data_IF_658413497259
#
_entry.id   IF_658413497259
#
_cell.length_a   1.000
_cell.length_b   1.000
_cell.length_c   1.000
_cell.angle_alpha   90.00
_cell.angle_beta   90.00
_cell.angle_gamma   90.00
#
_symmetry.space_group_name_H-M   'P 1'
#
loop_
_entity.id
_entity.type
_entity.pdbx_description
1 polymer ?
#
# COMPACT_ATOMS: atom_id res chain seq x y z
N UNK A 1 -46.58 23.86 -28.23
CA UNK A 1 -45.97 23.26 -26.75
C UNK A 1 -45.00 22.56 -26.76
N UNK A 2 -43.96 22.90 -26.20
CA UNK A 2 -42.70 21.58 -25.62
C UNK A 2 -43.37 21.24 -24.26
N UNK A 3 -43.87 20.47 -23.48
CA UNK A 3 -43.90 20.23 -22.21
C UNK A 3 -42.77 19.46 -21.56
N UNK A 4 -41.83 20.53 -21.49
CA UNK A 4 -40.40 20.10 -20.51
C UNK A 4 -40.80 20.23 -18.80
N UNK A 5 -41.29 19.01 -18.83
CA UNK A 5 -41.28 18.59 -17.78
C UNK A 5 -39.84 17.94 -17.26
N UNK A 6 -39.02 18.63 -16.66
CA UNK A 6 -37.86 18.96 -15.82
C UNK A 6 -38.04 17.98 -14.54
N UNK A 7 -38.18 16.66 -14.88
CA UNK A 7 -38.39 15.83 -13.71
C UNK A 7 -37.51 16.07 -12.38
N UNK A 8 -37.65 16.94 -11.87
CA UNK A 8 -36.92 17.26 -10.79
C UNK A 8 -37.15 16.89 -9.20
N UNK A 9 -36.10 15.72 -9.25
CA UNK A 9 -36.07 14.85 -7.95
C UNK A 9 -36.41 15.53 -6.83
N UNK A 10 -36.80 14.76 -5.74
CA UNK A 10 -37.15 15.41 -3.78
C UNK A 10 -35.72 15.09 -4.02
N UNK A 11 -35.26 16.06 -2.80
CA UNK A 11 -33.59 15.98 -2.34
C UNK A 11 -33.57 14.54 -2.01
N UNK A 12 -35.00 14.00 -1.10
CA UNK A 12 -35.45 12.84 -0.15
C UNK A 12 -35.01 11.74 -1.11
N UNK A 13 -35.43 11.79 -2.47
CA UNK A 13 -35.73 10.52 -3.38
C UNK A 13 -33.96 10.43 -4.28
N UNK A 14 -33.96 11.11 -4.12
CA UNK A 14 -32.43 11.37 -4.74
C UNK A 14 -31.77 10.69 -3.44
N UNK A 15 -31.74 11.22 -2.01
CA UNK A 15 -30.43 10.53 -1.40
C UNK A 15 -30.94 9.06 -1.14
N UNK A 16 -32.45 8.63 -1.05
CA UNK A 16 -32.52 7.16 -1.08
C UNK A 16 -31.85 6.23 -2.23
N UNK A 17 -31.69 6.99 -3.71
CA UNK A 17 -31.34 6.35 -4.96
C UNK A 17 -29.81 6.34 -4.80
N UNK A 18 -29.38 7.45 -4.35
CA UNK A 18 -27.86 7.26 -4.08
C UNK A 18 -27.57 6.31 -2.89
N UNK A 19 -28.27 6.06 -1.73
CA UNK A 19 -28.01 5.81 -0.78
C UNK A 19 -27.95 3.98 -1.02
N UNK A 20 -28.83 3.68 -1.89
CA UNK A 20 -28.58 2.04 -2.29
C UNK A 20 -28.06 1.80 -3.75
N UNK A 21 -27.45 2.71 -4.26
CA UNK A 21 -26.73 2.09 -4.96
C UNK A 21 -25.53 2.18 -4.43
N UNK A 22 -25.53 3.38 -3.74
CA UNK A 22 -23.71 2.82 -2.93
C UNK A 22 -23.70 1.74 -2.35
N UNK A 23 -24.93 1.36 -1.09
CA UNK A 23 -25.06 0.32 -0.67
C UNK A 23 -24.02 -1.15 -2.02
N UNK A 24 -25.51 -0.77 -2.84
CA UNK A 24 -25.03 -2.32 -3.73
C UNK A 24 -23.80 -2.52 -4.50
N UNK A 25 -23.26 -0.79 -4.64
CA UNK A 25 -21.95 -0.94 -5.09
C UNK A 25 -20.52 -1.13 -4.19
N UNK A 26 -20.70 -1.02 -3.29
CA UNK A 26 -20.20 -1.27 -2.15
C UNK A 26 -19.94 -2.83 -1.54
N UNK A 27 -21.29 -3.68 -1.62
CA UNK A 27 -21.63 -5.12 -1.32
C UNK A 27 -20.43 -5.54 -2.48
N UNK A 28 -20.75 -5.01 -3.86
CA UNK A 28 -20.13 -6.17 -5.05
C UNK A 28 -18.93 -6.07 -4.87
N UNK A 29 -17.82 -5.24 -4.84
CA UNK A 29 -16.55 -5.48 -4.64
C UNK A 29 -15.99 -5.99 -3.09
N UNK A 30 -16.58 -5.82 -2.05
CA UNK A 30 -16.39 -6.35 -0.96
C UNK A 30 -16.78 -7.69 -0.65
N UNK A 31 -17.90 -8.11 -1.90
CA UNK A 31 -18.47 -9.86 -1.29
C UNK A 31 -18.45 -10.44 -2.39
N UNK A 32 -18.90 -10.21 -3.31
CA UNK A 32 -19.52 -10.83 -4.51
C UNK A 32 -18.37 -11.07 -5.54
N UNK A 33 -17.51 -9.80 -5.77
CA UNK A 33 -16.41 -9.61 -6.96
C UNK A 33 -15.16 -9.11 -5.74
N UNK A 34 -14.42 -9.83 -5.33
CA UNK A 34 -13.54 -9.49 -4.26
C UNK A 34 -11.99 -9.13 -5.44
N UNK A 35 -12.14 -9.54 -6.75
CA UNK A 35 -11.21 -9.70 -7.95
C UNK A 35 -11.20 -7.64 -8.42
N UNK A 36 -12.55 -7.48 -7.99
CA UNK A 36 -11.98 -5.57 -8.17
C UNK A 36 -11.68 -4.88 -7.85
N UNK A 37 -11.81 -5.71 -6.36
CA UNK A 37 -10.74 -4.46 -5.36
C UNK A 37 -9.38 -3.76 -5.63
N UNK A 38 -8.59 -5.51 -6.74
CA UNK A 38 -7.08 -5.16 -7.02
C UNK A 38 -7.62 -5.88 -8.78
N UNK A 39 -7.85 -4.87 -10.01
CA UNK A 39 -7.50 -5.48 -10.84
C UNK A 39 -6.16 -5.21 -11.39
N UNK A 40 -5.22 -5.89 -11.58
CA UNK A 40 -3.93 -6.19 -11.67
C UNK A 40 -3.77 -6.79 -12.76
N UNK A 41 -4.02 -5.82 -14.38
CA UNK A 41 -3.58 -6.29 -15.57
C UNK A 41 -2.42 -7.01 -15.91
N UNK A 42 -1.12 -6.50 -15.37
CA UNK A 42 0.31 -7.17 -15.30
C UNK A 42 0.10 -8.47 -14.82
N UNK A 43 -0.78 -8.92 -13.64
CA UNK A 43 -0.35 -10.13 -13.40
C UNK A 43 -1.41 -11.21 -14.44
N UNK A 44 -1.94 -10.92 -15.15
CA UNK A 44 -3.27 -11.66 -16.07
C UNK A 44 -2.19 -12.21 -17.09
N UNK A 45 -1.45 -10.60 -17.94
CA UNK A 45 -0.60 -11.00 -18.76
C UNK A 45 0.62 -11.64 -19.04
N UNK A 46 0.82 -11.57 -18.08
CA UNK A 46 2.43 -12.56 -17.22
C UNK A 46 2.33 -13.41 -15.90
N UNK A 47 1.11 -14.29 -16.07
CA UNK A 47 -0.27 -15.64 -14.94
C UNK A 47 1.72 -16.24 -14.61
N UNK A 48 2.48 -16.54 -15.74
CA UNK A 48 3.40 -17.89 -15.22
C UNK A 48 4.35 -17.08 -14.71
N UNK A 49 5.15 -15.72 -14.71
CA UNK A 49 6.02 -15.04 -14.08
C UNK A 49 5.86 -14.86 -12.49
N UNK A 50 6.80 -15.18 -11.89
CA UNK A 50 6.71 -15.15 -10.14
C UNK A 50 7.31 -13.56 -10.04
N UNK A 51 8.28 -13.21 -10.91
CA UNK A 51 8.76 -11.72 -10.74
C UNK A 51 7.52 -10.44 -11.69
N UNK A 52 6.60 -10.92 -12.19
CA UNK A 52 5.46 -10.44 -12.46
C UNK A 52 4.50 -10.29 -11.78
N UNK A 53 4.49 -11.08 -11.08
CA UNK A 53 2.90 -11.20 -10.07
C UNK A 53 3.57 -9.92 -8.46
N UNK A 54 5.28 -10.78 -8.71
CA UNK A 54 5.63 -9.40 -7.51
C UNK A 54 5.80 -8.33 -7.77
N UNK A 55 5.75 -7.72 -8.72
CA UNK A 55 5.66 -6.35 -9.36
C UNK A 55 4.31 -5.72 -9.65
N UNK A 56 3.33 -6.79 -9.49
CA UNK A 56 2.23 -6.28 -10.55
C UNK A 56 0.93 -6.13 -9.94
N UNK A 57 1.13 -7.18 -8.86
CA UNK A 57 0.06 -7.84 -7.83
C UNK A 57 -0.14 -6.18 -6.83
N UNK A 58 -1.38 -5.92 -6.91
CA UNK A 58 -1.99 -5.19 -6.03
C UNK A 58 -1.69 -5.51 -4.70
N UNK A 59 -2.30 -6.51 -4.43
CA UNK A 59 -2.35 -7.24 -2.76
C UNK A 59 -1.47 -7.77 -2.11
N UNK A 60 -0.36 -8.39 -3.19
CA UNK A 60 0.70 -9.08 -2.25
C UNK A 60 1.86 -8.73 -3.38
N UNK A 61 2.18 -7.40 -3.84
CA UNK A 61 3.20 -7.17 -4.85
C UNK A 61 3.35 -5.50 -4.75
N UNK A 62 4.24 -5.13 -5.82
CA UNK A 62 4.16 -3.64 -5.35
C UNK A 62 3.27 -2.61 -5.87
N UNK A 63 1.77 -3.67 -6.98
CA UNK A 63 1.03 -2.77 -7.45
C UNK A 63 1.13 -1.99 -9.09
N UNK A 64 2.05 -2.32 -9.37
CA UNK A 64 2.73 -1.98 -10.73
C UNK A 64 1.63 -2.00 -11.75
N UNK A 65 0.77 -0.63 -12.22
CA UNK A 65 -0.61 -1.10 -13.55
C UNK A 65 -1.41 -1.77 -12.64
N UNK A 66 -1.61 -1.96 -11.19
CA UNK A 66 -3.23 -2.48 -10.54
C UNK A 66 -4.07 -1.35 -10.13
N UNK A 67 -5.26 -1.17 -10.70
CA UNK A 67 -6.42 -0.21 -10.83
C UNK A 67 -7.43 -1.19 -9.83
N UNK A 68 -8.13 -0.48 -9.11
CA UNK A 68 -9.34 -0.92 -7.96
C UNK A 68 -10.46 0.44 -8.64
N UNK A 69 -11.79 -0.54 -8.32
CA UNK A 69 -13.00 -0.13 -8.61
C UNK A 69 -13.65 0.03 -7.55
N UNK A 70 -12.90 -0.36 -6.09
CA UNK A 70 -13.54 0.20 -4.68
C UNK A 70 -13.02 1.12 -4.22
N UNK A 71 -13.99 1.89 -3.65
CA UNK A 71 -14.20 3.34 -3.56
C UNK A 71 -13.02 2.96 -1.73
N UNK A 72 -13.96 1.95 -1.28
CA UNK A 72 -13.59 1.79 0.23
C UNK A 72 -11.89 1.43 0.10
N UNK A 73 -11.32 1.16 -0.89
CA UNK A 73 -9.86 0.63 -0.90
C UNK A 73 -9.21 2.02 -1.08
N UNK A 74 -9.75 2.51 -1.94
CA UNK A 74 -8.97 3.66 -2.74
C UNK A 74 -9.07 4.99 -1.18
N UNK A 75 -10.59 5.44 -0.43
CA UNK A 75 -10.53 5.80 0.87
C UNK A 75 -9.91 5.74 1.66
N UNK A 76 -9.65 4.37 2.28
CA UNK A 76 -8.81 3.53 3.54
C UNK A 76 -7.28 3.83 3.34
N UNK A 77 -6.43 4.22 2.12
CA UNK A 77 -5.15 4.73 1.98
C UNK A 77 -4.62 6.13 1.93
N UNK A 78 -5.80 6.18 1.25
CA UNK A 78 -5.08 8.38 1.06
C UNK A 78 -6.19 9.44 1.52
N UNK A 79 -6.92 8.69 2.70
CA UNK A 79 -8.20 9.15 3.42
C UNK A 79 -9.27 9.62 1.72
N UNK A 80 -10.45 10.53 2.08
CA UNK A 80 -11.24 10.53 0.38
C UNK A 80 -10.46 11.96 0.04
N UNK A 81 -10.42 11.37 -1.49
CA UNK A 81 -9.46 12.25 -2.13
C UNK A 81 -10.34 13.30 -2.93
N UNK A 82 -11.65 13.14 -2.65
CA UNK A 82 -12.30 14.39 -2.75
C UNK A 82 -12.52 15.59 -1.78
N UNK A 83 -11.63 15.37 -0.68
CA UNK A 83 -11.34 16.26 0.19
C UNK A 83 -10.24 16.87 0.13
N UNK A 84 -9.31 16.13 -0.65
CA UNK A 84 -7.62 16.60 -0.60
C UNK A 84 -7.80 17.52 -2.01
N UNK A 85 -6.95 19.00 -1.83
CA UNK A 85 -6.78 19.46 -3.03
C UNK A 85 -6.29 18.58 -4.19
N UNK A 86 -6.45 18.77 -5.24
CA UNK A 86 -5.82 18.13 -6.65
C UNK A 86 -4.14 18.33 -6.74
N UNK A 87 -3.67 19.04 -5.98
CA UNK A 87 -2.09 19.35 -6.15
C UNK A 87 -2.01 18.37 -5.08
N UNK A 88 -2.33 18.09 -3.80
CA UNK A 88 -1.37 17.43 -3.22
C UNK A 88 -1.75 15.36 -3.74
N UNK A 89 -2.80 15.52 -4.02
CA UNK A 89 -2.83 14.27 -4.50
C UNK A 89 -1.99 14.11 -6.13
N UNK A 90 -1.55 14.95 -6.93
CA UNK A 90 -0.82 14.73 -7.55
C UNK A 90 0.64 14.42 -6.90
N UNK A 91 1.13 15.29 -5.94
CA UNK A 91 2.26 15.46 -5.20
C UNK A 91 2.76 13.58 -4.53
N UNK A 92 1.60 13.29 -3.82
CA UNK A 92 1.58 11.62 -3.63
C UNK A 92 1.94 10.89 -4.54
N UNK A 93 1.41 10.94 -5.96
CA UNK A 93 1.59 10.14 -6.80
C UNK A 93 2.99 10.23 -7.72
N UNK A 94 3.17 11.55 -7.39
CA UNK A 94 5.07 11.43 -7.98
C UNK A 94 5.69 10.79 -7.18
N UNK A 95 5.70 10.94 -5.80
CA UNK A 95 6.04 10.54 -4.97
C UNK A 95 6.47 8.91 -4.97
N UNK A 96 5.22 8.50 -5.39
CA UNK A 96 4.91 6.64 -5.40
C UNK A 96 6.09 6.21 -6.61
N UNK A 97 5.54 7.18 -7.50
CA UNK A 97 6.27 6.89 -9.13
C UNK A 97 7.58 7.14 -8.99
N UNK A 98 8.26 7.86 -8.13
CA UNK A 98 9.98 7.62 -7.77
C UNK A 98 9.77 6.49 -6.91
N UNK A 99 9.83 6.25 -5.76
CA UNK A 99 9.24 5.33 -4.94
C UNK A 99 9.61 3.91 -5.86
N UNK A 100 8.84 3.77 -6.45
CA UNK A 100 8.47 2.18 -7.14
C UNK A 100 8.98 2.49 -8.42
N UNK A 101 9.09 3.08 -9.18
CA UNK A 101 10.60 3.38 -10.16
C UNK A 101 11.81 3.54 -9.98
N UNK A 102 12.40 4.31 -9.22
CA UNK A 102 13.71 4.61 -9.28
C UNK A 102 14.31 4.18 -8.06
N UNK A 103 13.27 4.56 -6.74
CA UNK A 103 14.04 4.27 -5.27
C UNK A 103 14.11 2.17 -5.24
N UNK A 104 12.93 2.04 -5.21
CA UNK A 104 13.11 0.29 -4.89
C UNK A 104 13.99 -0.51 -6.60
N UNK A 105 13.98 0.17 -7.39
CA UNK A 105 14.88 -0.91 -8.53
C UNK A 105 15.79 -0.84 -8.32
N UNK A 106 16.27 0.14 -7.93
CA UNK A 106 18.00 0.53 -7.36
C UNK A 106 18.12 -0.16 -6.33
N UNK A 107 17.58 -0.10 -5.19
CA UNK A 107 17.79 -0.81 -3.71
C UNK A 107 18.03 -2.17 -4.05
N UNK A 108 16.77 -2.49 -4.74
CA UNK A 108 16.81 -4.45 -4.60
C UNK A 108 18.11 -4.82 -6.32
N UNK A 109 17.92 -4.49 -7.34
CA UNK A 109 18.79 -5.02 -8.73
C UNK A 109 20.17 -4.53 -8.44
N UNK A 110 20.12 -2.78 -8.11
CA UNK A 110 21.22 -2.22 -8.23
C UNK A 110 22.53 -2.26 -7.26
N UNK A 111 21.66 -2.04 -5.84
CA UNK A 111 23.00 -2.20 -5.00
C UNK A 111 22.55 -3.49 -4.03
N UNK A 112 21.64 -4.37 -4.08
CA UNK A 112 21.13 -5.16 -3.26
C UNK A 112 21.43 -5.20 -1.76
N UNK A 113 20.74 -3.91 -1.54
CA UNK A 113 21.05 -3.41 0.07
C UNK A 113 20.56 -4.04 1.04
N UNK A 114 20.89 -4.59 2.04
CA UNK A 114 20.72 -5.84 3.07
C UNK A 114 20.40 -6.94 2.27
N UNK A 115 21.29 -7.27 1.43
CA UNK A 115 21.21 -8.56 1.15
C UNK A 115 20.00 -8.70 0.54
N UNK A 116 19.01 -7.68 0.08
CA UNK A 116 17.76 -8.10 -0.24
C UNK A 116 16.82 -8.49 -1.10
N UNK A 117 18.27 -9.44 -2.24
CA UNK A 117 18.00 -10.41 -2.91
C UNK A 117 17.44 -12.01 -2.45
N UNK A 118 18.10 -11.93 -1.42
CA UNK A 118 18.00 -13.13 -0.15
C UNK A 118 16.50 -13.58 -0.07
N UNK A 119 15.57 -12.54 0.33
CA UNK A 119 14.48 -12.03 0.75
C UNK A 119 13.16 -11.59 -0.43
N UNK A 120 11.75 -12.00 -0.34
CA UNK A 120 10.92 -11.42 -1.01
C UNK A 120 10.73 -10.11 -1.23
N UNK A 121 10.51 -9.28 -2.57
CA UNK A 121 10.93 -8.08 -2.74
C UNK A 121 9.47 -7.22 -1.64
N UNK A 122 8.51 -7.42 -1.53
CA UNK A 122 7.23 -7.42 -0.76
C UNK A 122 6.81 -8.25 0.06
N UNK A 123 6.73 -8.60 1.33
CA UNK A 123 6.46 -9.08 2.37
C UNK A 123 6.55 -8.49 3.99
N UNK A 124 5.18 -9.12 4.55
CA UNK A 124 4.85 -8.71 6.31
C UNK A 124 5.83 -9.68 6.85
N UNK A 125 6.34 -10.48 6.19
CA UNK A 125 7.08 -11.41 6.92
C UNK A 125 8.19 -11.05 7.43
N UNK A 126 8.91 -11.53 8.76
CA UNK A 126 9.86 -11.64 8.86
C UNK A 126 11.23 -12.81 8.69
N UNK A 127 12.29 -12.69 8.28
CA UNK A 127 13.45 -13.49 8.07
C UNK A 127 14.32 -13.28 8.48
N UNK A 128 15.06 -14.61 8.74
CA UNK A 128 16.98 -14.92 9.47
C UNK A 128 17.65 -14.33 8.12
N UNK A 129 18.58 -14.65 8.04
CA UNK A 129 20.15 -14.31 7.40
C UNK A 129 20.17 -14.81 6.42
N UNK A 130 19.69 -16.51 6.25
CA UNK A 130 19.41 -17.14 5.38
C UNK A 130 17.88 -17.21 3.93
N UNK A 131 17.55 -16.39 4.27
CA UNK A 131 15.73 -16.07 3.84
C UNK A 131 14.96 -17.15 4.48
N UNK A 132 15.07 -17.77 5.17
CA UNK A 132 13.89 -18.30 6.17
C UNK A 132 12.96 -17.71 6.92
N UNK A 133 11.42 -18.12 6.96
CA UNK A 133 11.05 -17.23 7.93
C UNK A 133 10.98 -16.95 9.24
N UNK A 134 11.48 -16.26 9.69
CA UNK A 134 11.60 -15.52 11.20
C UNK A 134 10.74 -15.69 12.47
N UNK A 135 10.77 -16.69 13.24
CA UNK A 135 9.77 -16.98 14.43
C UNK A 135 9.98 -16.35 15.54
N UNK A 136 9.66 -15.11 15.84
CA UNK A 136 9.49 -14.11 16.85
C UNK A 136 9.03 -15.00 18.18
N UNK A 137 8.32 -15.96 18.66
CA UNK A 137 8.37 -17.30 19.72
C UNK A 137 9.76 -17.70 19.99
N UNK A 138 10.64 -17.92 19.10
CA UNK A 138 12.00 -18.78 19.08
C UNK A 138 12.87 -17.80 19.73
N UNK A 139 12.87 -16.40 19.89
CA UNK A 139 13.42 -15.24 21.07
C UNK A 139 13.16 -14.71 22.10
N UNK A 140 11.57 -15.43 22.53
CA UNK A 140 11.23 -14.38 23.67
C UNK A 140 11.05 -15.36 24.73
N UNK A 141 11.45 -14.92 25.38
CA UNK A 141 10.64 -16.04 26.49
C UNK A 141 9.64 -16.01 27.11
N UNK A 142 9.23 -16.76 28.06
CA UNK A 142 7.32 -16.79 28.59
C UNK A 142 7.33 -15.73 29.43
N UNK A 143 8.47 -14.74 29.86
CA UNK A 143 7.36 -13.49 30.01
C UNK A 143 7.75 -12.74 28.85
N UNK A 144 7.80 -12.88 27.73
CA UNK A 144 7.86 -12.33 26.90
C UNK A 144 8.56 -10.93 26.57
N UNK A 145 9.77 -11.27 27.03
CA UNK A 145 11.26 -10.42 26.92
C UNK A 145 12.30 -11.63 25.77
N UNK A 146 12.98 -10.08 25.43
CA UNK A 146 13.95 -10.97 24.60
C UNK A 146 15.09 -11.95 25.60
N UNK A 147 14.50 -13.24 24.59
CA UNK A 147 15.89 -13.90 25.42
C UNK A 147 17.22 -13.65 24.49
N UNK A 148 17.99 -12.97 24.41
CA UNK A 148 19.24 -12.63 24.36
C UNK A 148 20.27 -13.71 23.51
N UNK A 149 20.08 -14.94 24.46
CA UNK A 149 20.86 -15.86 23.94
C UNK A 149 20.25 -16.59 22.95
N UNK A 150 19.01 -16.81 22.89
CA UNK A 150 18.58 -17.46 21.76
C UNK A 150 18.55 -16.61 20.59
N UNK A 151 18.46 -15.21 20.27
CA UNK A 151 18.73 -13.78 19.86
C UNK A 151 20.40 -13.97 18.89
N UNK A 152 21.30 -14.56 19.65
CA UNK A 152 22.26 -14.07 19.34
C UNK A 152 23.03 -15.63 18.64
N UNK A 153 21.92 -17.25 18.95
CA UNK A 153 22.06 -18.40 17.92
C UNK A 153 21.49 -17.83 16.80
N UNK A 154 20.13 -17.08 16.72
CA UNK A 154 18.94 -17.31 15.33
C UNK A 154 19.91 -15.92 14.49
N UNK A 155 20.05 -14.74 15.16
CA UNK A 155 20.88 -14.00 14.27
C UNK A 155 20.02 -12.55 13.91
N UNK A 156 20.39 -11.66 13.65
CA UNK A 156 19.60 -10.93 13.79
C UNK A 156 18.27 -10.97 12.67
N UNK A 157 17.12 -9.93 13.09
CA UNK A 157 15.68 -9.88 11.97
C UNK A 157 16.04 -9.16 11.13
N UNK A 158 15.74 -9.80 9.87
CA UNK A 158 16.17 -9.17 8.65
C UNK A 158 14.32 -8.91 7.59
N UNK A 159 14.07 -8.01 7.18
CA UNK A 159 12.58 -7.52 6.56
C UNK A 159 12.97 -7.35 4.73
N UNK A 160 11.88 -7.71 4.48
CA UNK A 160 11.72 -7.44 3.08
C UNK A 160 12.11 -5.59 2.81
N UNK A 161 12.69 -5.56 1.98
CA UNK A 161 13.70 -4.28 1.15
C UNK A 161 12.39 -3.55 0.83
N UNK A 162 11.08 -3.58 0.59
CA UNK A 162 10.37 -2.48 0.29
C UNK A 162 9.64 -2.26 2.13
N UNK A 163 9.59 -2.67 3.05
CA UNK A 163 9.30 -2.72 4.32
C UNK A 163 10.75 -1.55 4.56
N UNK A 164 11.41 -2.39 5.03
CA UNK A 164 12.95 -1.73 5.39
C UNK A 164 12.85 -0.09 4.87
N UNK A 165 12.91 0.52 3.55
CA UNK A 165 12.74 1.46 2.70
C UNK A 165 11.63 2.37 3.68
N UNK A 166 10.29 1.89 3.43
CA UNK A 166 8.92 2.58 3.63
C UNK A 166 8.79 2.74 5.45
N UNK A 167 9.75 2.44 6.17
CA UNK A 167 9.63 2.30 7.24
C UNK A 167 11.04 3.69 7.05
N UNK A 168 12.14 3.66 6.57
CA UNK A 168 13.40 4.97 6.54
C UNK A 168 12.32 6.35 6.42
N UNK A 169 11.58 5.65 4.66
CA UNK A 169 10.59 7.37 4.54
C UNK A 169 9.78 7.80 5.51
N UNK A 170 9.28 6.91 5.87
CA UNK A 170 8.12 7.29 7.12
C UNK A 170 8.59 8.19 8.26
N UNK A 171 10.08 8.07 8.72
CA UNK A 171 10.78 8.94 9.89
C UNK A 171 11.23 9.68 9.13
N UNK A 172 11.40 9.96 8.11
CA UNK A 172 12.01 11.42 7.03
C UNK A 172 10.95 11.79 7.00
N UNK A 173 9.71 11.69 6.67
CA UNK A 173 8.61 12.23 6.57
C UNK A 173 8.00 12.96 8.12
N UNK A 174 7.81 12.38 9.13
CA UNK A 174 8.63 13.13 10.40
C UNK A 174 9.14 14.14 10.16
N UNK A 175 10.63 14.34 10.08
CA UNK A 175 11.86 15.32 9.97
C UNK A 175 11.51 15.98 8.76
N UNK A 176 10.82 15.82 7.95
CA UNK A 176 10.01 17.02 6.90
C UNK A 176 8.99 17.99 7.65
N UNK A 177 8.22 17.41 7.86
CA UNK A 177 6.93 17.76 8.60
C UNK A 177 7.75 18.99 9.67
N UNK A 178 8.16 18.73 10.73
CA UNK A 178 9.06 19.57 11.31
C UNK A 178 9.70 20.53 10.84
N UNK A 179 10.57 20.10 9.99
CA UNK A 179 11.35 21.33 8.85
C UNK A 179 10.22 21.91 8.43
N UNK A 180 9.43 21.61 7.47
CA UNK A 180 8.04 22.60 6.66
C UNK A 180 7.32 23.53 7.50
N UNK A 181 7.02 23.08 8.86
CA UNK A 181 6.20 24.11 9.86
C UNK A 181 7.24 24.76 10.34
N UNK A 182 8.49 24.55 10.75
CA UNK A 182 9.81 25.05 11.16
C UNK A 182 9.36 26.74 10.28
N UNK A 183 9.96 26.45 8.57
CA UNK A 183 10.14 27.11 7.70
C UNK A 183 8.77 27.89 7.50
N UNK A 184 7.78 27.25 7.17
CA UNK A 184 6.48 28.01 6.90
C UNK A 184 6.12 28.87 8.08
N UNK A 185 6.38 28.62 9.38
CA UNK A 185 5.04 29.53 10.31
C UNK A 185 6.27 29.91 11.08
N UNK A 186 7.48 29.40 10.87
CA UNK A 186 8.48 30.19 12.33
C UNK A 186 9.11 31.70 12.01
N UNK A 187 9.02 32.44 10.57
CA UNK A 187 9.47 32.97 10.15
C UNK A 187 11.20 33.23 9.60
#
# INVERSE_FOLDING_TARGET
EFTGGSRQMSRSKFFLVVLICSFVWAFVPGYLFQSLTSISWVCWVFSKSVTAQQLGSGMKGLGLGAFTLDWTAVSSFLFSPLISPFFATVNVLVGYVLFIYVVMPTAYWGMNLYNAKTFPIFSSHLFASNGSPYKIADIVNQQFQLDTEAYDKLGRINLSIFFAISYGFNFATIAATITHVGFFYGK
#
